data_IF_298170497124
#
_entry.id   IF_298170497124
#
_cell.length_a   1.000
_cell.length_b   1.000
_cell.length_c   1.000
_cell.angle_alpha   90.00
_cell.angle_beta   90.00
_cell.angle_gamma   90.00
#
_symmetry.space_group_name_H-M   'P 1'
#
loop_
_entity.id
_entity.type
_entity.pdbx_description
1 polymer ?
#
# COMPACT_ATOMS: atom_id res chain seq x y z
N UNK A 1 2.53 -10.63 -5.74
CA UNK A 1 2.75 -9.08 -5.85
C UNK A 1 2.78 -8.25 -5.36
N UNK A 2 3.68 -7.84 -5.08
CA UNK A 2 3.64 -6.10 -4.17
C UNK A 2 4.05 -4.63 -4.99
N UNK A 3 2.94 -4.24 -5.08
CA UNK A 3 2.80 -2.45 -5.62
C UNK A 3 2.86 -1.42 -4.62
N UNK A 4 4.41 -0.74 -4.66
CA UNK A 4 4.60 0.10 -3.63
C UNK A 4 4.90 1.20 -4.20
N UNK A 5 4.85 2.14 -3.89
CA UNK A 5 5.35 3.95 -4.14
C UNK A 5 4.37 4.81 -2.92
N UNK A 6 4.88 5.96 -3.04
CA UNK A 6 4.28 7.40 -2.27
C UNK A 6 2.77 7.33 -3.01
N UNK A 7 1.70 7.89 -2.54
CA UNK A 7 0.59 8.56 -2.70
C UNK A 7 0.66 9.29 -3.45
N UNK A 8 -0.29 9.19 -4.51
CA UNK A 8 -0.10 10.06 -5.73
C UNK A 8 0.30 9.49 -6.62
N UNK A 9 0.93 8.40 -6.90
CA UNK A 9 2.57 7.27 -8.05
C UNK A 9 0.71 6.75 -9.01
N UNK A 10 -0.09 6.21 -8.50
CA UNK A 10 -0.90 5.44 -9.70
C UNK A 10 -1.11 4.43 -8.87
N UNK A 11 -0.35 3.84 -8.12
CA UNK A 11 -0.43 2.66 -7.12
C UNK A 11 -1.92 1.52 -7.48
N UNK A 12 -2.74 2.12 -6.92
CA UNK A 12 -4.09 1.99 -7.15
C UNK A 12 -4.57 1.68 -8.48
N UNK A 13 -4.14 2.00 -9.72
CA UNK A 13 -4.33 1.70 -10.69
C UNK A 13 -3.73 0.98 -11.57
N UNK A 14 -2.48 1.01 -10.99
CA UNK A 14 -1.77 -0.01 -11.67
C UNK A 14 -1.88 -1.79 -11.09
N UNK A 15 -2.60 -1.55 -9.55
CA UNK A 15 -3.17 -2.58 -8.64
C UNK A 15 -4.27 -3.23 -9.42
N UNK A 16 -5.18 -2.64 -9.64
CA UNK A 16 -6.48 -2.77 -10.18
C UNK A 16 -6.38 -3.42 -11.66
N UNK A 17 -5.45 -2.79 -12.14
CA UNK A 17 -4.74 -3.63 -13.53
C UNK A 17 -4.50 -4.80 -13.82
N UNK A 18 -3.73 -4.98 -12.91
CA UNK A 18 -2.99 -6.54 -12.48
C UNK A 18 -3.63 -7.62 -11.62
N UNK A 19 -4.70 -6.82 -10.98
CA UNK A 19 -5.85 -7.77 -10.43
C UNK A 19 -7.03 -7.98 -11.93
N UNK A 20 -7.29 -7.58 -12.43
CA UNK A 20 -7.86 -7.76 -13.62
C UNK A 20 -7.25 -8.55 -14.93
N UNK A 21 -5.93 -8.39 -15.07
CA UNK A 21 -5.64 -9.30 -16.38
C UNK A 21 -4.99 -10.48 -15.72
N UNK A 22 -4.86 -10.28 -14.41
CA UNK A 22 -4.02 -11.92 -13.54
C UNK A 22 -5.18 -12.31 -12.87
N UNK A 23 -6.64 -12.41 -12.70
CA UNK A 23 -7.21 -12.92 -11.97
C UNK A 23 -6.97 -12.81 -10.36
N UNK A 24 -6.54 -11.84 -10.15
CA UNK A 24 -5.57 -12.13 -8.99
C UNK A 24 -6.56 -11.04 -8.21
N UNK A 25 -6.97 -11.23 -6.76
CA UNK A 25 -7.01 -10.82 -5.65
C UNK A 25 -6.45 -9.20 -5.29
N UNK A 26 -6.96 -7.92 -5.18
CA UNK A 26 -6.64 -6.93 -4.91
C UNK A 26 -6.60 -6.79 -3.48
N UNK A 27 -5.25 -5.90 -2.54
CA UNK A 27 -5.53 -5.44 -1.49
C UNK A 27 -5.02 -4.50 -1.15
N UNK A 28 -6.19 -3.30 -1.20
CA UNK A 28 -5.74 -1.77 -0.80
C UNK A 28 -5.60 -1.54 0.44
N UNK A 29 -3.97 -1.21 0.90
CA UNK A 29 -3.46 -1.06 2.21
C UNK A 29 -4.17 0.52 2.81
N UNK A 30 -5.13 0.91 1.85
CA UNK A 30 -6.29 1.97 2.43
C UNK A 30 -6.92 1.28 3.04
N UNK A 31 -7.38 0.36 2.68
CA UNK A 31 -8.47 -0.60 3.61
C UNK A 31 -7.53 -1.04 4.95
N UNK A 32 -6.36 -1.65 5.24
CA UNK A 32 -5.43 -1.93 5.84
C UNK A 32 -5.03 -0.75 7.44
N UNK A 33 -4.57 0.32 6.93
CA UNK A 33 -4.08 1.40 7.91
C UNK A 33 -4.61 1.36 8.93
N UNK A 34 -4.57 1.24 10.22
CA UNK A 34 -5.69 1.86 11.40
C UNK A 34 -5.35 3.27 11.54
N UNK A 35 -6.21 4.09 10.68
CA UNK A 35 -6.08 5.83 10.59
C UNK A 35 -4.61 6.18 10.12
N UNK A 36 -4.20 7.74 10.31
CA UNK A 36 -3.35 8.79 9.67
C UNK A 36 -1.89 8.01 10.23
N UNK A 37 -1.75 7.29 11.19
CA UNK A 37 -0.60 7.22 11.89
C UNK A 37 -0.24 5.50 11.30
N UNK A 38 -0.89 4.86 10.24
CA UNK A 38 -0.93 3.17 10.63
C UNK A 38 -0.34 2.70 9.44
N UNK A 39 0.82 3.56 8.98
CA UNK A 39 1.85 3.04 7.60
C UNK A 39 2.23 1.74 8.26
N UNK A 40 3.09 1.99 9.19
CA UNK A 40 4.02 0.75 9.98
C UNK A 40 3.62 -0.27 10.19
N UNK A 41 2.11 0.18 10.95
CA UNK A 41 1.48 -0.87 11.26
C UNK A 41 1.15 -2.04 9.99
N UNK A 42 0.79 -1.25 9.27
CA UNK A 42 -0.31 -2.07 7.82
C UNK A 42 1.11 -2.96 7.04
N UNK A 43 2.19 -2.10 7.10
CA UNK A 43 3.23 -2.88 6.81
C UNK A 43 3.34 -3.99 7.61
N UNK A 44 3.32 -4.00 8.63
CA UNK A 44 3.75 -5.14 9.98
C UNK A 44 2.55 -6.17 9.48
N UNK A 45 1.48 -5.91 9.27
CA UNK A 45 0.15 -6.54 9.39
C UNK A 45 0.24 -7.16 7.39
N UNK A 46 0.79 -6.67 6.55
CA UNK A 46 1.57 -7.37 5.15
C UNK A 46 2.29 -8.58 5.64
N UNK A 47 2.92 -8.58 6.25
CA UNK A 47 4.16 -9.89 6.37
C UNK A 47 3.28 -10.49 7.19
N UNK A 48 2.59 -10.48 8.85
CA UNK A 48 2.36 -11.38 9.94
C UNK A 48 0.87 -11.75 9.40
N UNK A 49 -0.11 -11.11 8.51
CA UNK A 49 -1.86 -10.99 8.76
C UNK A 49 -1.97 -11.21 6.92
N UNK A 50 -1.64 -10.75 6.06
CA UNK A 50 -2.32 -10.53 4.55
C UNK A 50 -1.17 -11.57 3.98
N UNK A 51 -0.09 -11.85 3.94
CA UNK A 51 1.15 -12.72 2.93
C UNK A 51 1.28 -13.66 4.04
N UNK A 52 0.64 -13.87 5.60
CA UNK A 52 1.35 -14.74 6.58
C UNK A 52 0.66 -15.86 6.69
N UNK A 53 0.15 -16.82 7.72
CA UNK A 53 -0.40 -17.74 8.15
C UNK A 53 -1.38 -17.56 8.32
N UNK A 54 -2.01 -16.08 8.72
CA UNK A 54 -3.55 -15.36 8.50
C UNK A 54 -4.29 -14.38 7.60
N UNK A 55 -4.37 -15.53 6.22
CA UNK A 55 -4.76 -15.08 4.92
C UNK A 55 -5.56 -14.32 4.95
N UNK A 56 -5.28 -12.88 5.37
CA UNK A 56 -6.49 -12.02 5.42
C UNK A 56 -6.05 -10.25 6.36
N UNK A 57 -6.80 -9.50 6.33
CA UNK A 57 -6.42 -8.47 7.32
C UNK A 57 -7.66 -7.92 7.75
N UNK A 58 -7.36 -6.98 8.85
CA UNK A 58 -8.14 -6.08 9.91
C UNK A 58 -8.54 -4.75 9.08
N UNK A 59 -10.11 -4.80 8.90
CA UNK A 59 -10.37 -3.46 8.04
C UNK A 59 -10.05 -2.08 9.02
N UNK A 60 -10.50 -0.95 8.59
CA UNK A 60 -10.13 0.27 8.74
C UNK A 60 -11.25 1.17 8.29
N UNK A 61 -12.14 1.41 9.05
CA UNK A 61 -13.62 2.18 9.02
C UNK A 61 -12.91 4.03 8.84
N UNK A 62 -12.55 4.85 8.50
CA UNK A 62 -12.11 6.29 7.79
C UNK A 62 -13.41 7.17 8.05
N UNK A 63 -14.58 6.87 7.96
CA UNK A 63 -15.48 7.79 8.40
C UNK A 63 -15.41 7.88 10.12
N UNK A 64 -15.39 6.69 10.81
CA UNK A 64 -15.85 6.59 12.69
C UNK A 64 -14.59 6.65 12.92
N UNK A 65 -13.39 6.33 12.26
CA UNK A 65 -12.13 6.47 12.66
C UNK A 65 -11.82 5.31 14.03
N UNK A 66 -11.90 4.00 12.96
CA UNK A 66 -12.12 3.04 14.31
C UNK A 66 -11.89 1.49 13.76
N UNK A 67 -11.49 0.36 14.21
CA UNK A 67 -11.36 -1.07 13.53
C UNK A 67 -12.42 -1.35 13.39
N UNK A 68 -12.99 -1.75 11.72
CA UNK A 68 -13.76 -2.67 11.31
C UNK A 68 -13.60 -4.22 11.71
N UNK A 69 -14.33 -5.16 10.17
CA UNK A 69 -14.32 -6.43 10.42
C UNK A 69 -13.26 -6.95 10.40
N UNK A 70 -12.92 -8.00 10.41
CA UNK A 70 -11.99 -8.79 9.69
C UNK A 70 -12.00 -9.33 7.63
N UNK A 71 -11.50 -8.80 6.93
CA UNK A 71 -11.69 -9.31 5.67
C UNK A 71 -10.57 -10.78 5.23
N UNK A 72 -11.32 -11.96 4.95
CA UNK A 72 -10.52 -12.94 4.58
C UNK A 72 -9.81 -13.20 3.22
N UNK A 73 -8.67 -13.52 3.07
CA UNK A 73 -8.04 -13.58 1.37
C UNK A 73 -8.15 -15.14 0.81
N UNK A 74 -8.82 -15.46 -0.03
CA UNK A 74 -8.86 -16.98 -0.36
C UNK A 74 -6.70 -17.53 -0.60
N UNK A 75 -6.13 -18.29 0.23
CA UNK A 75 -4.95 -18.52 -0.56
C UNK A 75 -4.24 -19.43 -1.43
N UNK A 76 -6.02 -19.27 -2.51
CA UNK A 76 -5.51 -20.42 -3.42
C UNK A 76 -6.05 -19.53 -4.99
N UNK A 77 -6.05 -18.17 -4.11
CA UNK A 77 -6.01 -17.10 -5.79
C UNK A 77 -5.18 -16.13 -5.75
N UNK A 78 -4.41 -15.87 -6.51
CA UNK A 78 -2.80 -14.84 -6.82
C UNK A 78 -3.44 -13.51 -6.04
N UNK A 79 -2.41 -12.86 -5.94
CA UNK A 79 -2.52 -11.97 -5.09
C UNK A 79 -1.56 -10.71 -5.48
N UNK A 80 -2.59 -9.28 -5.34
CA UNK A 80 -1.57 -8.26 -5.40
C UNK A 80 -2.07 -7.18 -4.20
N UNK A 81 -0.69 -7.04 -3.67
CA UNK A 81 -1.07 -6.01 -2.50
C UNK A 81 -0.40 -4.43 -3.06
N UNK A 82 -1.05 -3.60 -2.77
CA UNK A 82 -0.55 -2.38 -3.22
C UNK A 82 -1.13 -0.93 -2.06
N UNK A 83 -0.35 -0.03 -2.36
CA UNK A 83 -0.28 1.14 -1.00
C UNK A 83 1.09 1.31 -0.60
N UNK A 84 1.30 2.36 0.13
CA UNK A 84 2.39 2.51 0.63
C UNK A 84 3.10 1.40 1.77
N UNK A 85 3.90 1.33 1.56
CA UNK A 85 4.91 0.22 2.74
C UNK A 85 3.85 -1.52 2.50
N UNK A 86 3.77 -1.14 1.21
CA UNK A 86 3.16 -2.71 0.30
C UNK A 86 4.89 -3.41 0.59
N UNK A 87 6.14 -3.09 0.40
CA UNK A 87 7.24 -3.72 -0.08
C UNK A 87 8.14 -3.22 1.20
N UNK A 88 8.17 -3.79 2.30
CA UNK A 88 9.45 -3.94 3.28
C UNK A 88 10.12 -5.19 3.11
N UNK A 89 11.88 -5.04 3.95
CA UNK A 89 12.83 -6.07 3.33
C UNK A 89 12.05 -6.98 4.23
N UNK A 90 11.19 -7.03 5.18
CA UNK A 90 10.39 -8.57 5.37
C UNK A 90 9.42 -9.06 4.40
N UNK A 91 8.75 -8.34 3.59
CA UNK A 91 7.41 -8.48 2.83
C UNK A 91 8.13 -9.09 1.27
N UNK A 92 9.87 -7.96 0.64
CA UNK A 92 10.11 -8.72 -0.16
C UNK A 92 10.50 -10.41 -0.38
N UNK A 93 11.15 -11.03 0.35
CA UNK A 93 10.97 -12.66 0.08
C UNK A 93 9.95 -13.03 0.16
N UNK A 94 8.51 -12.81 0.61
CA UNK A 94 7.39 -13.24 0.64
C UNK A 94 6.53 -13.07 -0.73
N UNK A 95 7.21 -11.95 -1.63
CA UNK A 95 6.95 -12.07 -2.75
C UNK A 95 7.33 -12.31 -4.04
N UNK A 96 6.30 -12.76 -5.76
CA UNK A 96 7.03 -13.56 -6.05
C UNK A 96 7.68 -12.00 -7.57
N UNK A 97 6.86 -11.13 -6.97
CA UNK A 97 7.53 -9.88 -8.11
C UNK A 97 6.91 -8.66 -7.44
N UNK A 98 7.90 -7.69 -7.45
CA UNK A 98 7.62 -6.22 -6.53
C UNK A 98 8.00 -4.89 -7.54
N UNK A 99 7.23 -4.14 -7.47
CA UNK A 99 6.91 -2.87 -8.16
C UNK A 99 7.22 -1.86 -7.74
N UNK A 100 7.59 -0.54 -7.65
CA UNK A 100 8.17 0.58 -7.00
C UNK A 100 7.69 1.68 -8.28
N UNK A 101 6.96 2.29 -7.90
CA UNK A 101 6.00 3.54 -8.44
C UNK A 101 6.82 4.43 -7.81
N UNK A 102 7.20 5.72 -8.76
CA UNK A 102 7.94 6.54 -8.86
C UNK A 102 6.62 7.82 -9.30
N UNK A 103 6.81 9.24 -8.94
CA UNK A 103 6.17 10.42 -9.56
C UNK A 103 7.32 11.61 -9.11
N UNK A 104 6.91 12.64 -9.52
CA UNK A 104 7.36 14.44 -9.10
C UNK A 104 6.93 14.75 -8.20
N UNK A 105 7.44 14.95 -7.12
CA UNK A 105 6.85 15.45 -5.53
C UNK A 105 5.91 16.39 -5.94
N UNK A 106 5.34 17.22 -6.67
CA UNK A 106 4.24 18.19 -7.17
C UNK A 106 3.38 17.23 -7.86
N UNK A 107 3.93 16.43 -8.78
CA UNK A 107 2.26 15.62 -9.72
C UNK A 107 2.19 15.00 -8.39
N UNK A 108 2.67 14.19 -7.91
CA UNK A 108 1.50 13.25 -6.64
C UNK A 108 1.09 13.96 -5.95
N UNK A 109 1.44 15.07 -5.65
CA UNK A 109 0.69 15.95 -4.32
C UNK A 109 -0.34 16.45 -5.09
N UNK A 110 -0.07 16.72 -6.34
CA UNK A 110 -1.76 17.50 -7.17
C UNK A 110 -2.60 16.15 -7.02
N UNK A 111 -2.00 14.87 -7.91
CA UNK A 111 -2.78 13.76 -7.89
C UNK A 111 -3.32 13.84 -6.61
N UNK A 112 -2.79 12.99 -5.45
CA UNK A 112 -2.93 13.04 -4.29
C UNK A 112 -4.28 13.30 -3.57
N UNK A 113 -4.19 14.81 -3.37
CA UNK A 113 -5.53 15.94 -2.98
C UNK A 113 -6.36 16.18 -3.98
N UNK A 114 -5.89 15.95 -4.84
CA UNK A 114 -7.30 15.71 -6.24
C UNK A 114 -8.14 14.88 -6.06
N UNK A 115 -7.82 13.81 -5.83
CA UNK A 115 -8.50 12.39 -5.50
C UNK A 115 -9.22 12.54 -3.99
N UNK A 116 -7.74 12.64 -2.92
CA UNK A 116 -8.88 12.49 -1.60
C UNK A 116 -9.41 13.40 -0.90
N UNK A 117 -9.17 14.79 -1.23
CA UNK A 117 -9.92 15.99 -0.94
C UNK A 117 -9.15 16.31 0.16
N UNK A 118 -10.04 17.87 0.45
CA UNK A 118 -9.57 18.78 1.90
C UNK A 118 -9.19 17.47 2.81
N UNK A 119 -10.04 16.64 3.48
CA UNK A 119 -9.15 15.61 4.40
C UNK A 119 -7.80 15.14 4.32
N UNK A 120 -7.38 14.60 3.17
CA UNK A 120 -5.93 14.29 3.28
C UNK A 120 -4.56 14.93 3.04
N UNK A 121 -5.55 16.54 2.53
CA UNK A 121 -4.82 17.68 2.16
C UNK A 121 -4.20 18.09 3.24
N UNK A 122 -5.09 17.88 4.39
CA UNK A 122 -4.68 18.65 5.98
C UNK A 122 -3.76 17.41 6.75
N UNK A 123 -3.83 16.28 6.22
CA UNK A 123 -2.88 15.12 6.72
C UNK A 123 -1.70 15.29 6.13
N UNK A 124 -1.84 15.54 5.07
CA UNK A 124 -0.48 15.62 3.64
C UNK A 124 0.57 15.32 4.61
N UNK A 125 1.06 16.38 5.56
CA UNK A 125 2.41 16.69 5.63
C UNK A 125 2.94 15.37 6.87
N UNK A 126 1.97 14.86 7.82
CA UNK A 126 1.98 14.12 8.27
C UNK A 126 1.95 12.28 7.83
N UNK A 127 1.29 12.16 6.72
CA UNK A 127 1.79 11.02 5.87
C UNK A 127 2.98 11.15 5.38
N UNK A 128 3.29 11.68 4.40
CA UNK A 128 4.57 12.23 4.00
C UNK A 128 5.26 12.46 4.70
N UNK A 129 5.54 12.39 5.99
CA UNK A 129 6.66 12.24 6.81
C UNK A 129 6.61 10.88 7.29
N UNK A 130 5.54 9.95 7.25
CA UNK A 130 5.81 8.44 7.47
C UNK A 130 5.96 7.70 6.20
N UNK A 131 5.63 8.52 4.94
CA UNK A 131 6.37 7.77 3.83
C UNK A 131 7.74 7.90 4.06
N UNK A 132 8.63 9.27 3.83
CA UNK A 132 9.88 9.17 4.31
C UNK A 132 10.46 8.67 5.45
N UNK A 133 9.73 8.56 6.30
CA UNK A 133 10.45 7.22 7.49
C UNK A 133 10.71 6.01 7.33
N UNK A 134 9.54 5.79 6.23
CA UNK A 134 9.18 4.31 5.98
C UNK A 134 10.29 3.50 4.88
N UNK A 135 10.46 4.61 3.75
CA UNK A 135 11.50 4.72 2.52
C UNK A 135 12.92 4.69 3.23
N UNK A 136 13.25 5.85 4.12
CA UNK A 136 14.67 5.65 4.90
C UNK A 136 14.96 4.09 5.56
N UNK A 137 13.98 3.78 5.91
CA UNK A 137 14.14 2.36 6.91
C UNK A 137 13.68 1.25 5.63
N UNK A 138 13.61 1.26 5.31
CA UNK A 138 13.08 0.03 4.24
C UNK A 138 13.61 0.25 3.00
N UNK A 139 14.39 1.17 1.80
CA UNK A 139 14.44 1.37 1.04
C UNK A 139 13.38 0.36 0.15
N UNK A 140 12.70 0.50 -0.28
CA UNK A 140 11.76 -0.23 -1.23
C UNK A 140 11.98 -0.42 -2.83
N UNK A 141 12.89 0.90 -3.25
CA UNK A 141 12.84 1.20 -4.90
C UNK A 141 14.18 -0.02 -5.00
N UNK A 142 15.19 0.16 -4.09
CA UNK A 142 16.12 -1.03 -4.18
C UNK A 142 15.83 -2.34 -3.94
N UNK A 143 14.46 -3.29 -2.95
CA UNK A 143 14.21 -4.21 -3.18
C UNK A 143 13.57 -4.79 -4.42
N UNK A 144 12.89 -3.33 -4.84
CA UNK A 144 12.10 -3.91 -6.27
C UNK A 144 12.59 -4.35 -7.65
N UNK A 145 12.14 -5.43 -7.77
CA UNK A 145 12.32 -5.90 -9.36
C UNK A 145 12.25 -4.71 -10.68
N UNK A 146 10.93 -4.06 -10.17
CA UNK A 146 10.80 -3.07 -11.54
C UNK A 146 10.23 -1.42 -10.83
N UNK A 147 11.19 -0.58 -11.40
CA UNK A 147 10.81 0.59 -10.74
C UNK A 147 10.17 1.33 -12.35
N UNK A 148 8.63 2.09 -11.54
CA UNK A 148 7.90 3.07 -12.82
C UNK A 148 7.85 4.19 -12.29
N UNK A 149 8.00 5.68 -13.49
CA UNK A 149 8.11 6.59 -13.69
C UNK A 149 6.61 6.76 -14.22
N UNK A 150 5.79 7.52 -13.63
CA UNK A 150 4.25 7.92 -13.98
C UNK A 150 4.28 9.22 -13.92
#
# INVERSE_FOLDING_TARGET
MLVDGRSGTGKTTLGDALGDRLGARVVHLDDVYPGWDGLRAAADAVVTDVLGARSGYRRWDWTTSTTAGWESIDPDVPLVVEGCGALSRASAPLASFRVWLEADDTVRRDRAIGRDGEVFAREWDRWAAQESSFIAAEDPAALADVVVRT
#
